data_IF_774684451714
#
_entry.id   IF_774684451714
#
_cell.length_a   1.000
_cell.length_b   1.000
_cell.length_c   1.000
_cell.angle_alpha   90.00
_cell.angle_beta   90.00
_cell.angle_gamma   90.00
#
_symmetry.space_group_name_H-M   'P 1'
#
loop_
_entity.id
_entity.type
_entity.pdbx_description
1 polymer ?
#
# COMPACT_ATOMS: atom_id res chain seq x y z
N UNK A 1 26.74 -66.45 16.45
CA UNK A 1 26.78 -64.88 16.74
C UNK A 1 26.45 -63.81 15.97
N UNK A 2 25.18 -63.67 15.52
CA UNK A 2 24.66 -62.63 14.35
C UNK A 2 23.43 -62.23 15.03
N UNK A 3 22.69 -62.37 15.84
CA UNK A 3 21.86 -61.29 16.95
C UNK A 3 22.14 -60.41 17.07
N UNK A 4 23.57 -60.31 18.02
CA UNK A 4 23.52 -58.90 18.43
C UNK A 4 24.20 -57.98 17.76
N UNK A 5 24.42 -57.98 15.97
CA UNK A 5 24.92 -57.22 15.08
C UNK A 5 23.42 -56.21 15.15
N UNK A 6 22.37 -57.29 14.32
CA UNK A 6 21.58 -56.50 13.96
C UNK A 6 20.63 -55.36 15.11
N UNK A 7 20.67 -55.93 16.33
CA UNK A 7 20.21 -54.71 17.33
C UNK A 7 21.39 -53.42 17.28
N UNK A 8 22.03 -53.85 17.07
CA UNK A 8 23.11 -52.54 16.56
C UNK A 8 22.79 -51.71 15.31
N UNK A 9 22.87 -52.39 14.41
CA UNK A 9 22.04 -51.80 13.12
C UNK A 9 20.85 -50.58 13.24
N UNK A 10 19.66 -51.52 13.55
CA UNK A 10 18.76 -50.65 14.18
C UNK A 10 18.78 -50.08 14.87
N UNK A 11 19.65 -49.62 15.86
CA UNK A 11 19.86 -48.46 16.80
C UNK A 11 20.64 -47.28 16.01
N UNK A 12 21.34 -47.57 15.24
CA UNK A 12 22.42 -46.57 14.31
C UNK A 12 21.72 -46.25 13.61
N UNK A 13 20.40 -46.65 12.83
CA UNK A 13 19.88 -46.32 11.43
C UNK A 13 18.66 -45.76 12.17
N UNK A 14 18.19 -45.47 13.56
CA UNK A 14 17.07 -44.83 14.28
C UNK A 14 17.68 -43.53 14.42
N UNK A 15 19.21 -43.66 15.02
CA UNK A 15 19.62 -42.27 15.11
C UNK A 15 20.09 -41.40 14.24
N UNK A 16 20.37 -42.74 12.84
CA UNK A 16 20.41 -41.60 11.73
C UNK A 16 19.53 -40.73 11.19
N UNK A 17 18.00 -41.45 10.87
CA UNK A 17 16.72 -40.81 10.79
C UNK A 17 16.35 -39.64 11.69
N UNK A 18 16.69 -40.14 12.95
CA UNK A 18 16.10 -39.40 13.99
C UNK A 18 16.47 -37.68 13.52
N UNK A 19 18.15 -37.98 13.08
CA UNK A 19 19.61 -36.41 13.22
C UNK A 19 18.71 -36.06 11.71
N UNK A 20 18.77 -36.82 10.92
CA UNK A 20 17.95 -36.64 9.23
C UNK A 20 16.44 -35.81 9.29
N UNK A 21 15.20 -36.04 10.47
CA UNK A 21 14.23 -35.77 10.88
C UNK A 21 14.45 -34.17 11.28
N UNK A 22 15.78 -34.08 12.53
CA UNK A 22 15.83 -33.01 13.25
C UNK A 22 16.46 -31.79 11.96
N UNK A 23 17.01 -32.11 11.30
CA UNK A 23 17.51 -31.33 10.48
C UNK A 23 16.67 -30.05 9.46
N UNK A 24 15.79 -31.79 8.68
CA UNK A 24 14.93 -31.51 8.06
C UNK A 24 13.60 -30.27 8.14
N UNK A 25 13.13 -30.59 9.78
CA UNK A 25 12.32 -29.88 10.92
C UNK A 25 13.24 -28.00 10.86
N UNK A 26 14.13 -28.29 10.87
CA UNK A 26 15.20 -26.74 11.55
C UNK A 26 15.07 -26.16 10.17
N UNK A 27 15.09 -26.83 8.85
CA UNK A 27 15.48 -26.24 7.50
C UNK A 27 14.12 -25.28 7.33
N UNK A 28 12.93 -26.35 7.31
CA UNK A 28 11.14 -25.98 7.21
C UNK A 28 11.00 -24.80 8.02
N UNK A 29 11.41 -24.37 9.21
CA UNK A 29 11.02 -23.63 10.21
C UNK A 29 11.66 -22.52 10.34
N UNK A 30 13.00 -22.89 9.67
CA UNK A 30 13.83 -21.44 8.76
C UNK A 30 13.43 -20.88 7.72
N UNK A 31 12.65 -21.44 7.12
CA UNK A 31 11.75 -20.95 5.92
C UNK A 31 10.76 -20.31 6.01
N UNK A 32 10.17 -21.17 7.07
CA UNK A 32 8.47 -20.30 7.71
C UNK A 32 9.20 -18.95 8.22
N UNK A 33 10.02 -19.01 9.33
CA UNK A 33 10.39 -17.67 9.97
C UNK A 33 10.90 -16.37 9.08
N UNK A 34 11.49 -16.76 7.74
CA UNK A 34 12.16 -16.23 6.97
C UNK A 34 11.00 -15.32 6.01
N UNK A 35 10.19 -16.71 5.89
CA UNK A 35 9.20 -15.62 5.24
C UNK A 35 8.19 -14.95 6.19
N UNK A 36 7.92 -15.38 7.20
CA UNK A 36 7.22 -14.42 8.47
C UNK A 36 7.65 -12.94 7.91
N UNK A 37 9.21 -13.04 8.58
CA UNK A 37 10.10 -11.91 8.56
C UNK A 37 9.99 -11.12 7.52
N UNK A 38 9.71 -11.43 5.64
CA UNK A 38 9.26 -11.10 4.77
C UNK A 38 7.88 -10.36 5.01
N UNK A 39 6.73 -10.78 5.20
CA UNK A 39 5.82 -10.36 5.56
C UNK A 39 5.72 -9.34 6.50
N UNK A 40 6.20 -9.55 7.36
CA UNK A 40 5.96 -8.14 8.00
C UNK A 40 6.52 -7.07 7.82
N UNK A 41 7.90 -7.19 7.03
CA UNK A 41 8.58 -6.34 6.81
C UNK A 41 8.40 -5.48 5.40
N UNK A 42 7.18 -6.14 4.38
CA UNK A 42 6.44 -5.75 3.76
C UNK A 42 5.37 -4.69 4.30
N UNK A 43 4.57 -5.51 5.64
CA UNK A 43 3.29 -4.27 5.94
C UNK A 43 4.31 -3.41 7.05
N UNK A 44 5.42 -3.48 7.44
CA UNK A 44 5.65 -2.17 7.94
C UNK A 44 5.83 -1.04 6.90
N UNK A 45 6.20 -1.19 5.44
CA UNK A 45 6.30 -0.50 4.60
C UNK A 45 4.58 -0.11 3.76
N UNK A 46 4.08 -0.60 3.99
CA UNK A 46 2.43 -0.38 3.75
C UNK A 46 1.78 0.27 5.07
N UNK A 47 2.09 -0.28 6.18
CA UNK A 47 1.27 0.37 7.49
C UNK A 47 1.72 1.59 8.38
N UNK A 48 2.49 2.37 7.04
CA UNK A 48 3.15 3.90 6.99
C UNK A 48 2.19 4.47 7.55
N UNK A 49 0.81 4.14 7.21
CA UNK A 49 -0.41 4.93 7.76
C UNK A 49 -1.15 4.28 8.60
N UNK A 50 -1.87 4.56 9.38
CA UNK A 50 -2.94 4.14 9.95
C UNK A 50 -4.15 3.83 8.97
N UNK A 51 -4.89 2.99 8.90
CA UNK A 51 -6.25 2.91 8.09
C UNK A 51 -7.34 3.63 8.37
N UNK A 52 -7.81 4.32 9.59
CA UNK A 52 -8.16 5.43 9.78
C UNK A 52 -7.97 6.84 9.41
N UNK A 53 -6.68 6.89 9.55
CA UNK A 53 -5.91 8.18 8.68
C UNK A 53 -6.39 8.04 7.04
N UNK A 54 -5.88 6.69 6.61
CA UNK A 54 -6.34 6.83 5.44
C UNK A 54 -7.27 6.99 4.51
N UNK A 55 -8.27 6.63 5.32
CA UNK A 55 -9.79 6.41 5.10
C UNK A 55 -10.70 8.24 5.25
N UNK A 56 -9.89 8.50 5.64
CA UNK A 56 -9.79 9.95 6.04
C UNK A 56 -9.83 10.82 5.14
N UNK A 57 -8.17 10.80 4.80
CA UNK A 57 -7.68 11.12 3.82
C UNK A 57 -7.95 11.09 2.29
N UNK A 58 -9.07 10.07 1.67
CA UNK A 58 -9.48 9.45 0.98
C UNK A 58 -10.50 10.48 0.19
N UNK A 59 -11.38 10.64 1.54
CA UNK A 59 -12.76 11.49 1.42
C UNK A 59 -12.01 12.97 1.49
N UNK A 60 -11.60 13.09 2.17
CA UNK A 60 -10.70 14.68 1.87
C UNK A 60 -10.38 15.13 0.55
N UNK A 61 -9.50 13.95 0.16
CA UNK A 61 -9.11 13.96 -1.41
C UNK A 61 -10.31 14.05 -2.23
N UNK A 62 -11.42 13.34 -2.47
CA UNK A 62 -12.57 13.15 -3.33
C UNK A 62 -13.27 14.39 -3.11
N UNK A 63 -13.31 15.02 -1.75
CA UNK A 63 -14.05 16.19 -1.74
C UNK A 63 -13.27 17.49 -2.59
N UNK A 64 -12.22 17.18 -2.11
CA UNK A 64 -11.13 18.54 -2.57
C UNK A 64 -11.50 18.20 -4.83
N UNK A 65 -11.13 17.00 -4.95
CA UNK A 65 -10.97 17.19 -6.15
C UNK A 65 -12.44 17.67 -7.01
N UNK A 66 -13.23 17.13 -6.45
CA UNK A 66 -14.92 17.29 -7.04
C UNK A 66 -15.10 18.86 -6.86
N UNK A 67 -14.33 19.81 -5.58
CA UNK A 67 -14.65 21.11 -5.72
C UNK A 67 -13.83 21.87 -6.70
N UNK A 68 -12.39 21.37 -6.87
CA UNK A 68 -12.24 21.94 -7.50
C UNK A 68 -12.42 22.05 -9.10
N UNK A 69 -12.66 20.77 -9.48
CA UNK A 69 -13.50 20.34 -10.66
C UNK A 69 -14.56 21.58 -11.01
N UNK A 70 -15.60 21.57 -10.11
CA UNK A 70 -16.47 22.59 -10.31
C UNK A 70 -16.63 23.92 -10.18
N UNK A 71 -15.50 24.04 -9.45
CA UNK A 71 -14.87 26.29 -8.92
C UNK A 71 -14.38 26.02 -9.43
N UNK A 72 -13.45 25.64 -10.56
CA UNK A 72 -12.27 26.40 -11.03
C UNK A 72 -12.49 27.54 -12.00
N UNK A 73 -13.91 27.01 -12.57
CA UNK A 73 -14.10 27.96 -13.71
C UNK A 73 -15.19 29.27 -13.52
N UNK A 74 -15.75 28.99 -12.50
CA UNK A 74 -16.36 30.04 -11.33
C UNK A 74 -15.42 30.81 -11.00
N UNK A 75 -14.69 30.30 -10.36
CA UNK A 75 -13.64 31.06 -9.75
C UNK A 75 -12.40 32.43 -10.85
N UNK A 76 -12.09 31.65 -11.65
CA UNK A 76 -11.42 32.21 -13.07
C UNK A 76 -12.36 33.29 -13.45
N UNK A 77 -13.46 32.81 -14.24
CA UNK A 77 -14.13 33.96 -13.91
C UNK A 77 -14.69 35.34 -13.14
N UNK A 78 -15.02 34.92 -12.01
CA UNK A 78 -15.19 35.84 -10.95
C UNK A 78 -14.08 37.05 -10.41
N UNK A 79 -12.65 36.34 -10.92
CA UNK A 79 -12.31 37.16 -10.75
C UNK A 79 -11.12 38.14 -11.95
N UNK A 80 -12.04 37.63 -13.10
CA UNK A 80 -11.65 37.99 -14.49
C UNK A 80 -12.98 39.27 -14.66
N UNK A 81 -14.33 38.88 -13.92
CA UNK A 81 -14.59 40.17 -14.02
C UNK A 81 -14.57 41.09 -12.62
N UNK A 82 -14.32 41.19 -11.65
CA UNK A 82 -13.47 42.02 -10.26
C UNK A 82 -12.39 42.53 -11.00
N UNK A 83 -11.58 42.05 -11.65
CA UNK A 83 -10.51 43.05 -12.18
C UNK A 83 -11.15 44.03 -13.09
N UNK A 84 -12.09 43.67 -14.23
CA UNK A 84 -12.28 44.48 -14.86
C UNK A 84 -11.78 44.42 -16.07
N UNK A 85 -12.42 44.76 -17.01
CA UNK A 85 -11.40 45.39 -18.48
C UNK A 85 -10.99 46.71 -18.20
N UNK A 86 -9.54 46.77 -19.40
CA UNK A 86 -9.17 48.11 -19.17
C UNK A 86 -9.95 49.67 -19.29
N UNK A 87 -9.34 50.66 -18.36
CA UNK A 87 -10.19 52.08 -17.95
C UNK A 87 -10.59 52.19 -19.79
N UNK A 88 -11.65 52.11 -20.29
CA UNK A 88 -12.22 52.32 -21.78
C UNK A 88 -13.21 51.67 -22.29
N UNK A 89 -13.21 50.18 -22.04
CA UNK A 89 -14.07 49.09 -22.60
C UNK A 89 -15.39 48.48 -21.87
N UNK A 90 -16.17 48.36 -22.77
CA UNK A 90 -17.81 47.86 -22.11
C UNK A 90 -17.46 47.01 -20.83
N UNK A 91 -18.24 46.99 -19.84
CA UNK A 91 -18.13 45.72 -18.81
C UNK A 91 -18.18 44.25 -19.22
N UNK A 92 -17.34 43.70 -19.17
CA UNK A 92 -17.60 42.29 -19.30
C UNK A 92 -19.10 41.76 -18.82
N UNK A 93 -19.68 40.94 -19.57
CA UNK A 93 -20.89 40.56 -18.93
C UNK A 93 -20.83 38.94 -19.30
N UNK A 94 -21.21 38.19 -18.79
CA UNK A 94 -21.41 36.78 -18.76
C UNK A 94 -22.39 36.40 -20.20
N UNK A 95 -23.30 37.34 -20.82
CA UNK A 95 -23.73 36.86 -21.93
C UNK A 95 -22.77 36.93 -23.09
N UNK A 96 -21.31 38.05 -23.34
CA UNK A 96 -20.54 38.40 -23.95
C UNK A 96 -19.60 37.09 -23.99
N UNK A 97 -19.14 36.69 -23.23
CA UNK A 97 -18.26 35.64 -22.65
C UNK A 97 -18.63 34.31 -23.51
N UNK A 98 -19.93 33.65 -23.32
CA UNK A 98 -20.87 32.79 -23.67
C UNK A 98 -21.19 32.82 -24.96
N UNK A 99 -21.60 34.17 -25.72
CA UNK A 99 -22.66 34.31 -27.18
C UNK A 99 -21.78 34.94 -27.79
N UNK A 100 -20.31 34.87 -28.23
CA UNK A 100 -20.23 35.59 -29.27
C UNK A 100 -20.41 35.45 -30.95
#
# INVERSE_FOLDING_TARGET
MVKGRQKWQKKVDIQFLSKQKNTKNRSIRRGAVLQAKIQQNLQILTMAMSPEVKERLEVVFEVVKTTFHWSFIPAVLYLGFRKGSEAGMPPLSVMSLLWQ
#
